data_IF_625147632819
#
_entry.id   IF_625147632819
#
_cell.length_a   1.000
_cell.length_b   1.000
_cell.length_c   1.000
_cell.angle_alpha   90.00
_cell.angle_beta   90.00
_cell.angle_gamma   90.00
#
_symmetry.space_group_name_H-M   'P 1'
#
loop_
_entity.id
_entity.type
_entity.pdbx_description
1 polymer ?
#
# COMPACT_ATOMS: atom_id res chain seq x y z
N UNK A 1 5.35 -5.15 -16.28
CA UNK A 1 6.08 -5.11 -14.43
C UNK A 1 5.09 -6.55 -14.25
N UNK A 2 5.85 -7.51 -13.22
CA UNK A 2 5.22 -8.90 -12.66
C UNK A 2 4.45 -8.62 -11.68
N UNK A 3 2.91 -9.05 -11.85
CA UNK A 3 2.04 -8.44 -10.70
C UNK A 3 2.60 -9.67 -9.96
N UNK A 4 2.49 -9.75 -8.48
CA UNK A 4 3.09 -10.44 -7.03
C UNK A 4 1.69 -11.61 -7.48
N UNK A 5 2.41 -12.76 -6.29
CA UNK A 5 1.60 -13.92 -6.47
C UNK A 5 0.90 -13.71 -5.58
N UNK A 6 1.62 -12.99 -3.72
CA UNK A 6 0.85 -12.57 -2.90
C UNK A 6 0.50 -11.33 -2.98
N UNK A 7 -0.89 -10.74 -2.49
CA UNK A 7 -1.26 -9.43 -2.44
C UNK A 7 -0.86 -8.33 -1.51
N UNK A 8 -0.58 -7.18 -1.54
CA UNK A 8 -0.42 -7.04 -0.52
C UNK A 8 -1.20 -6.09 0.38
N UNK A 9 -1.07 -5.22 1.25
CA UNK A 9 -1.83 -5.07 2.20
C UNK A 9 -3.40 -4.30 1.77
N UNK A 10 -3.31 -3.66 0.74
CA UNK A 10 -4.69 -2.61 -0.05
C UNK A 10 -5.86 -4.13 -0.31
N UNK A 11 -5.26 -5.30 -0.26
CA UNK A 11 -6.14 -6.32 -0.61
C UNK A 11 -7.70 -6.23 0.34
N UNK A 12 -7.59 -5.75 1.73
CA UNK A 12 -8.41 -5.60 2.72
C UNK A 12 -9.24 -4.49 2.54
N UNK A 13 -9.32 -3.30 1.46
CA UNK A 13 -9.62 -1.74 1.57
C UNK A 13 -11.14 -2.52 0.61
N UNK A 14 -11.91 -1.22 1.22
CA UNK A 14 -13.24 -1.51 0.37
C UNK A 14 -13.47 -0.37 -1.10
N UNK A 15 -11.68 0.51 -1.74
CA UNK A 15 -12.08 0.70 -2.69
C UNK A 15 -11.43 0.22 -3.76
N UNK A 16 -12.47 -0.05 -5.21
CA UNK A 16 -12.15 -0.09 -6.02
C UNK A 16 -10.59 0.38 -6.70
N UNK A 17 -10.48 1.41 -6.78
CA UNK A 17 -9.22 2.48 -7.18
C UNK A 17 -7.61 1.28 -6.34
N UNK A 18 -7.82 0.86 -4.88
CA UNK A 18 -6.94 0.80 -3.91
C UNK A 18 -6.69 -0.82 -4.04
N UNK A 19 -7.76 -1.69 -4.50
CA UNK A 19 -8.23 -3.10 -5.01
C UNK A 19 -7.47 -3.47 -6.28
N UNK A 20 -7.59 -2.55 -7.13
CA UNK A 20 -6.63 -2.60 -8.40
C UNK A 20 -4.91 -2.73 -8.21
N UNK A 21 -4.48 -2.08 -6.97
CA UNK A 21 -3.32 -2.28 -6.60
C UNK A 21 -3.25 -3.12 -5.79
N UNK A 22 -3.38 -4.12 -5.25
CA UNK A 22 -3.40 -5.09 -4.25
C UNK A 22 -2.43 -5.98 -4.48
N UNK A 23 -1.79 -6.26 -5.91
CA UNK A 23 -0.99 -7.20 -6.51
C UNK A 23 0.06 -6.24 -7.21
N UNK A 24 0.35 -5.42 -7.30
CA UNK A 24 1.56 -4.43 -7.47
C UNK A 24 2.60 -5.17 -6.64
N UNK A 25 3.75 -5.02 -7.39
CA UNK A 25 4.77 -5.27 -6.26
C UNK A 25 5.69 -4.25 -5.46
N UNK A 26 5.12 -3.31 -5.14
CA UNK A 26 5.28 -2.40 -4.25
C UNK A 26 4.46 -2.63 -2.68
N UNK A 27 5.08 -2.97 -1.72
CA UNK A 27 3.98 -3.03 -0.78
C UNK A 27 3.23 -2.34 -0.38
N UNK A 28 2.57 -1.65 -0.48
CA UNK A 28 1.49 -0.81 -0.67
C UNK A 28 0.73 -0.52 0.86
N UNK A 29 0.56 -0.04 1.84
CA UNK A 29 -0.01 0.09 2.94
C UNK A 29 -1.15 1.50 2.82
N UNK A 30 -2.21 1.08 3.39
CA UNK A 30 -3.37 2.02 3.20
C UNK A 30 -3.14 3.33 4.32
N UNK A 31 -3.80 4.05 4.00
CA UNK A 31 -3.56 5.48 5.22
C UNK A 31 -3.52 4.87 6.31
N UNK A 32 -2.93 4.88 7.38
CA UNK A 32 -3.54 4.58 8.65
C UNK A 32 -2.18 4.74 9.55
N UNK A 33 -2.17 4.42 11.06
CA UNK A 33 -1.03 4.63 11.89
C UNK A 33 -0.15 3.58 11.51
N UNK A 34 -0.47 2.37 10.85
CA UNK A 34 0.55 1.18 10.65
C UNK A 34 1.65 1.68 9.75
N UNK A 35 1.25 2.10 8.78
CA UNK A 35 2.11 2.75 7.79
C UNK A 35 3.71 3.93 8.26
N UNK A 36 2.74 4.69 9.43
CA UNK A 36 3.48 5.51 10.31
C UNK A 36 4.49 5.00 10.87
N UNK A 37 4.00 4.04 12.15
CA UNK A 37 4.87 3.02 12.90
C UNK A 37 6.01 2.17 12.18
N UNK A 38 5.03 1.92 11.54
CA UNK A 38 6.85 0.86 10.54
C UNK A 38 7.84 2.28 9.98
N UNK A 39 7.28 3.38 9.06
CA UNK A 39 8.51 4.08 8.46
C UNK A 39 9.27 4.88 10.46
N UNK A 40 8.39 5.35 11.05
CA UNK A 40 9.81 5.23 12.41
C UNK A 40 10.25 4.78 12.75
N UNK A 41 9.70 3.13 13.07
CA UNK A 41 10.74 1.96 13.45
C UNK A 41 12.04 1.62 12.77
N UNK A 42 11.12 1.55 11.31
CA UNK A 42 12.72 1.54 10.33
C UNK A 42 13.10 2.53 10.00
N UNK A 43 12.96 3.82 10.43
CA UNK A 43 13.77 4.92 10.17
C UNK A 43 13.64 5.77 8.56
N UNK A 44 12.68 5.63 8.10
CA UNK A 44 12.01 5.58 6.25
C UNK A 44 11.14 6.31 6.21
N UNK A 45 11.43 7.14 5.07
CA UNK A 45 10.73 8.43 4.87
C UNK A 45 9.39 7.59 3.96
N UNK A 46 8.01 8.34 3.89
CA UNK A 46 6.93 7.54 3.50
C UNK A 46 7.09 8.19 2.50
N UNK A 47 6.38 7.61 1.37
CA UNK A 47 6.47 7.73 -0.14
C UNK A 47 4.59 7.52 -0.21
N UNK A 48 4.07 9.12 -0.39
CA UNK A 48 2.27 9.03 -0.47
C UNK A 48 2.30 8.81 -1.85
N UNK A 49 1.12 8.31 -1.87
CA UNK A 49 0.72 8.58 -3.67
C UNK A 49 -1.03 8.80 -3.40
N UNK A 50 -1.22 9.51 -4.29
CA UNK A 50 -2.62 10.33 -3.94
C UNK A 50 -3.42 10.00 -5.39
N UNK A 51 -4.72 9.52 -5.62
CA UNK A 51 -5.17 9.00 -6.95
C UNK A 51 -6.32 9.36 -6.40
N UNK A 52 -7.24 9.61 -7.84
CA UNK A 52 -8.67 9.61 -7.86
C UNK A 52 -9.35 8.57 -9.02
N UNK A 53 -10.32 8.54 -9.29
CA UNK A 53 -11.12 7.31 -10.25
C UNK A 53 -12.32 8.05 -10.72
#
# INVERSE_FOLDING_TARGET
MKLNEKPNRLVNEKSPYLLQHANNPVDWFPWGDEAFAKAKTENKPIFLSIGYS
#
